data_IF_261084311956
#
_entry.id   IF_261084311956
#
_cell.length_a   1.000
_cell.length_b   1.000
_cell.length_c   1.000
_cell.angle_alpha   90.00
_cell.angle_beta   90.00
_cell.angle_gamma   90.00
#
_symmetry.space_group_name_H-M   'P 1'
#
loop_
_entity.id
_entity.type
_entity.pdbx_description
1 polymer ?
#
# COMPACT_ATOMS: atom_id res chain seq x y z
N UNK A 1 -18.31 11.92 -0.58
CA UNK A 1 -17.24 12.16 -0.08
C UNK A 1 -16.73 11.25 0.38
N UNK A 2 -15.19 11.52 0.58
CA UNK A 2 -14.10 9.78 0.76
C UNK A 2 -13.03 10.89 1.58
N UNK A 3 -13.24 10.09 2.86
CA UNK A 3 -11.72 10.82 3.69
C UNK A 3 -10.49 9.94 2.87
N UNK A 4 -9.39 10.85 2.70
CA UNK A 4 -8.28 10.80 1.97
C UNK A 4 -7.40 10.51 3.47
N UNK A 5 -6.22 9.66 3.11
CA UNK A 5 -5.55 8.79 3.66
C UNK A 5 -3.88 9.15 2.95
N UNK A 6 -3.04 9.02 3.51
CA UNK A 6 -1.72 9.44 2.86
C UNK A 6 -0.73 9.55 4.35
N UNK A 7 -0.02 8.55 4.78
CA UNK A 7 0.36 7.65 5.97
C UNK A 7 1.94 7.45 5.65
N UNK A 8 2.86 7.51 6.35
CA UNK A 8 4.05 6.26 6.24
C UNK A 8 4.05 5.50 7.90
N UNK A 9 4.43 4.50 7.74
CA UNK A 9 4.09 3.81 9.04
C UNK A 9 5.26 2.23 8.95
N UNK A 10 5.51 1.54 9.67
CA UNK A 10 5.90 0.40 10.26
C UNK A 10 4.96 -1.14 10.00
N UNK A 11 5.04 -1.94 8.96
CA UNK A 11 4.48 -2.90 8.90
C UNK A 11 5.01 -4.19 10.19
N UNK A 12 3.78 -4.36 11.11
CA UNK A 12 4.27 -4.93 12.27
C UNK A 12 4.13 -6.27 12.28
N UNK A 13 3.52 -7.08 11.26
CA UNK A 13 3.09 -8.66 11.49
C UNK A 13 3.55 -9.16 9.69
N UNK A 14 3.39 -10.18 9.85
CA UNK A 14 3.13 -11.10 8.44
C UNK A 14 1.79 -10.70 7.72
N UNK A 15 2.21 -10.39 6.46
CA UNK A 15 1.28 -9.86 5.62
C UNK A 15 -0.19 -11.18 5.74
N UNK A 16 -0.83 -10.96 5.17
CA UNK A 16 -1.80 -11.88 5.08
C UNK A 16 -2.71 -11.83 3.85
N UNK A 17 -3.01 -12.89 3.26
CA UNK A 17 -3.61 -13.07 1.82
C UNK A 17 -4.76 -13.80 1.60
N UNK A 18 -5.56 -13.42 0.92
CA UNK A 18 -6.90 -13.97 1.07
C UNK A 18 -7.50 -14.03 -0.43
N UNK A 19 -8.46 -15.26 -0.42
CA UNK A 19 -9.35 -15.21 -2.01
C UNK A 19 -10.64 -15.06 -1.56
N UNK A 20 -11.07 -14.28 -2.30
CA UNK A 20 -12.78 -14.79 -2.51
C UNK A 20 -13.58 -14.72 -3.71
N UNK A 21 -14.31 -16.22 -3.70
CA UNK A 21 -15.19 -16.58 -4.80
C UNK A 21 -16.00 -15.59 -5.83
N UNK A 22 -15.82 -15.10 -6.98
CA UNK A 22 -16.37 -13.77 -7.56
C UNK A 22 -16.94 -14.74 -9.00
N UNK A 23 -18.17 -15.86 -8.54
CA UNK A 23 -18.61 -16.10 -9.43
C UNK A 23 -18.04 -17.38 -10.36
N UNK A 24 -18.03 -16.56 -11.80
CA UNK A 24 -17.48 -17.65 -12.70
C UNK A 24 -15.97 -16.47 -13.11
N UNK A 25 -16.02 -15.51 -12.21
CA UNK A 25 -14.97 -14.12 -12.89
C UNK A 25 -13.64 -15.35 -11.62
N UNK A 26 -12.31 -14.39 -12.18
CA UNK A 26 -11.46 -14.71 -11.48
C UNK A 26 -11.57 -14.24 -9.85
N UNK A 27 -11.35 -14.88 -8.80
CA UNK A 27 -11.32 -14.46 -7.27
C UNK A 27 -10.98 -12.85 -6.89
N UNK A 28 -10.94 -12.05 -6.03
CA UNK A 28 -11.10 -11.30 -5.94
C UNK A 28 -10.05 -11.51 -4.63
N UNK A 29 -8.72 -10.83 -4.62
CA UNK A 29 -7.82 -10.93 -3.69
C UNK A 29 -6.92 -9.92 -2.89
N UNK A 30 -7.36 -10.15 -1.86
CA UNK A 30 -7.15 -8.93 -1.11
C UNK A 30 -5.93 -9.08 -0.19
N UNK A 31 -4.65 -8.43 0.09
CA UNK A 31 -3.82 -8.60 0.85
C UNK A 31 -4.32 -7.49 2.19
N UNK A 32 -3.46 -7.95 3.24
CA UNK A 32 -4.06 -7.05 4.57
C UNK A 32 -2.91 -7.03 5.08
N UNK A 33 -2.31 -5.66 5.49
CA UNK A 33 -1.00 -5.35 6.04
C UNK A 33 -1.71 -4.59 7.76
N UNK A 34 -0.82 -5.42 8.39
CA UNK A 34 -0.74 -4.43 9.84
C UNK A 34 0.08 -3.55 9.82
N UNK A 35 -0.19 -2.29 10.15
CA UNK A 35 0.48 -1.15 9.97
C UNK A 35 0.82 -0.11 11.15
N UNK A 36 1.53 0.04 12.48
CA UNK A 36 1.51 1.08 12.84
C UNK A 36 2.18 2.60 12.36
N UNK A 37 1.49 3.83 12.02
CA UNK A 37 1.83 4.67 11.69
C UNK A 37 1.96 6.00 12.64
N UNK A 38 3.27 6.10 13.09
CA UNK A 38 3.62 6.77 13.71
C UNK A 38 3.72 8.30 13.49
N UNK A 39 3.97 9.37 14.45
CA UNK A 39 3.74 10.42 14.71
C UNK A 39 4.99 11.01 14.83
N UNK A 40 6.17 11.01 14.06
CA UNK A 40 7.33 11.81 14.47
C UNK A 40 7.45 13.01 15.02
N UNK A 41 7.60 13.28 15.74
CA UNK A 41 8.03 15.06 16.17
C UNK A 41 9.51 15.38 16.57
N UNK A 42 9.50 17.00 16.18
CA UNK A 42 11.41 16.93 16.81
C UNK A 42 11.38 17.24 17.65
N UNK A 43 11.97 16.73 18.81
CA UNK A 43 12.31 17.48 19.66
C UNK A 43 13.27 18.31 19.88
N UNK A 44 13.41 19.23 21.51
CA UNK A 44 14.52 20.24 21.50
C UNK A 44 16.10 19.44 21.40
N UNK A 45 16.43 18.62 21.60
CA UNK A 45 17.33 17.91 21.54
C UNK A 45 17.95 17.27 19.79
N UNK A 46 17.08 17.56 18.66
CA UNK A 46 17.20 17.30 17.63
C UNK A 46 16.91 16.07 17.43
N UNK A 47 16.16 14.93 18.60
CA UNK A 47 15.69 13.62 17.64
C UNK A 47 14.35 13.60 18.01
N UNK A 48 13.65 12.75 17.28
CA UNK A 48 12.11 12.42 17.14
C UNK A 48 11.53 11.96 18.49
N UNK A 49 10.26 12.21 18.52
CA UNK A 49 9.75 11.34 19.19
C UNK A 49 8.18 11.06 19.08
N UNK A 50 7.44 10.36 19.29
CA UNK A 50 6.72 9.48 18.49
C UNK A 50 5.75 10.04 19.22
N UNK A 51 4.30 11.00 18.47
CA UNK A 51 3.33 12.11 19.23
C UNK A 51 2.09 11.64 18.97
N UNK A 52 1.57 10.12 19.16
CA UNK A 52 0.32 9.74 18.93
C UNK A 52 0.30 8.97 17.43
N UNK A 53 1.12 8.30 17.55
CA UNK A 53 0.53 6.79 16.01
C UNK A 53 -0.49 6.40 16.52
N UNK A 54 -0.82 5.01 15.91
CA UNK A 54 -1.96 4.28 15.53
C UNK A 54 -1.69 3.38 14.62
N UNK A 55 -2.45 2.37 15.29
CA UNK A 55 -2.49 0.49 14.22
C UNK A 55 -3.41 0.58 13.68
N UNK A 56 -3.29 0.27 12.59
CA UNK A 56 -4.10 0.19 11.57
C UNK A 56 -4.68 -0.23 10.40
N UNK A 57 -5.32 -1.65 9.89
CA UNK A 57 -5.37 -2.18 8.95
C UNK A 57 -4.93 -1.52 7.48
N UNK A 58 -4.36 -2.05 6.83
CA UNK A 58 -4.22 -1.48 5.34
C UNK A 58 -4.78 -2.85 4.73
N UNK A 59 -5.65 -2.28 3.82
CA UNK A 59 -6.15 -3.29 2.89
C UNK A 59 -6.34 -3.35 1.40
N UNK A 60 -5.37 -3.75 0.39
CA UNK A 60 -4.97 -3.98 -1.13
C UNK A 60 -6.00 -5.05 -1.49
N UNK A 61 -6.78 -4.36 -2.75
CA UNK A 61 -7.25 -5.53 -3.37
C UNK A 61 -6.81 -5.20 -4.64
N UNK A 62 -6.46 -6.69 -5.49
CA UNK A 62 -5.77 -6.77 -6.60
C UNK A 62 -4.85 -7.51 -6.96
N UNK A 63 -5.02 -8.09 -8.30
CA UNK A 63 -4.85 -9.14 -8.80
C UNK A 63 -3.92 -9.48 -8.53
N UNK A 64 -2.80 -8.88 -8.50
CA UNK A 64 -1.09 -9.07 -8.16
C UNK A 64 -0.74 -9.44 -6.53
N UNK A 65 -1.73 -9.10 -5.60
CA UNK A 65 -1.76 -9.23 -4.39
C UNK A 65 -1.27 -10.67 -3.84
N UNK A 66 -1.46 -12.01 -5.03
CA UNK A 66 -0.67 -12.91 -4.56
C UNK A 66 0.41 -13.35 -4.69
N UNK A 67 0.85 -12.60 -5.42
CA UNK A 67 2.53 -12.01 -5.51
C UNK A 67 2.76 -11.23 -4.64
N UNK A 68 2.53 -10.34 -4.32
CA UNK A 68 3.00 -9.11 -3.93
C UNK A 68 2.87 -9.71 -2.13
N UNK A 69 1.98 -10.75 -1.66
CA UNK A 69 2.40 -10.62 -0.39
C UNK A 69 3.31 -11.43 0.36
N UNK A 70 4.07 -11.89 -1.14
CA UNK A 70 6.09 -12.29 -0.76
C UNK A 70 7.06 -11.24 -0.51
N UNK A 71 6.36 -9.93 -0.95
CA UNK A 71 7.17 -9.09 -1.19
C UNK A 71 7.41 -7.96 0.07
N UNK A 72 5.90 -7.52 1.04
CA UNK A 72 6.23 -7.08 1.89
C UNK A 72 6.08 -7.90 3.14
N UNK A 73 7.07 -7.45 3.71
CA UNK A 73 7.72 -7.89 5.04
C UNK A 73 7.78 -7.50 6.36
N UNK A 74 7.27 -8.36 7.84
CA UNK A 74 7.17 -7.18 8.51
C UNK A 74 8.37 -6.61 9.19
N UNK A 75 8.34 -5.50 9.53
CA UNK A 75 9.52 -4.68 9.78
C UNK A 75 9.57 -3.26 8.36
N UNK A 76 9.38 -3.68 7.42
CA UNK A 76 9.26 -2.86 6.30
C UNK A 76 8.70 -1.57 6.69
N UNK A 77 9.06 -0.25 5.92
CA UNK A 77 9.08 1.06 5.92
C UNK A 77 7.72 1.25 4.61
N UNK A 78 6.64 1.64 4.84
CA UNK A 78 5.89 2.15 3.53
C UNK A 78 4.76 3.36 3.78
N UNK A 79 4.92 3.89 2.68
CA UNK A 79 3.73 5.02 2.43
C UNK A 79 3.02 4.41 2.08
N UNK A 80 1.55 4.87 2.43
CA UNK A 80 -0.04 4.22 2.39
C UNK A 80 -0.72 5.13 1.53
N UNK A 81 -1.44 5.74 0.57
CA UNK A 81 -2.24 6.44 0.30
C UNK A 81 -3.17 5.51 -0.16
N UNK A 82 -4.79 6.15 0.14
CA UNK A 82 -5.56 5.11 -0.06
C UNK A 82 -7.12 6.33 0.76
N UNK A 83 -7.95 5.66 1.19
CA UNK A 83 -9.16 6.23 1.97
C UNK A 83 -9.27 5.57 3.16
N UNK A 84 -9.46 6.37 4.59
CA UNK A 84 -9.87 5.86 5.32
C UNK A 84 -11.47 5.31 5.57
N UNK A 85 -11.55 3.85 5.79
CA UNK A 85 -12.92 3.33 6.08
C UNK A 85 -13.44 3.03 7.65
N UNK A 86 -14.61 3.16 7.97
CA UNK A 86 -15.01 2.55 8.97
C UNK A 86 -15.65 1.70 9.01
N UNK A 87 -15.76 0.30 9.90
CA UNK A 87 -16.21 -0.49 9.51
C UNK A 87 -17.17 -1.29 10.61
N UNK A 88 -18.57 -1.12 11.25
CA UNK A 88 -19.04 -1.50 12.40
C UNK A 88 -18.98 -2.98 12.45
N UNK A 89 -18.99 -3.39 13.59
CA UNK A 89 -18.70 -4.91 13.62
C UNK A 89 -19.90 -5.25 15.29
N UNK A 90 -20.03 -6.35 15.50
CA UNK A 90 -20.50 -6.77 16.84
C UNK A 90 -19.40 -7.80 17.45
N UNK A 91 -19.10 -7.56 18.74
CA UNK A 91 -18.72 -8.51 19.45
C UNK A 91 -19.38 -9.45 20.32
N UNK A 92 -18.58 -10.07 20.87
CA UNK A 92 -19.00 -11.69 21.57
C UNK A 92 -20.02 -11.19 22.79
N UNK A 93 -20.02 -10.37 23.26
CA UNK A 93 -20.91 -9.57 24.00
C UNK A 93 -21.43 -8.92 23.44
N UNK A 94 -22.55 -8.72 21.81
CA UNK A 94 -22.94 -8.04 21.34
C UNK A 94 -23.17 -6.59 21.46
N UNK A 95 -21.75 -6.07 22.06
CA UNK A 95 -21.72 -4.52 21.82
C UNK A 95 -21.04 -3.93 20.25
N UNK A 96 -21.67 -2.95 20.07
CA UNK A 96 -21.39 -2.36 18.51
C UNK A 96 -19.79 -1.81 19.01
N UNK A 97 -18.97 -2.50 18.02
CA UNK A 97 -17.81 -1.65 17.87
C UNK A 97 -17.63 -1.19 16.48
N UNK A 98 -15.79 -0.67 16.21
CA UNK A 98 -15.80 -0.27 14.77
C UNK A 98 -14.37 -0.02 14.86
N UNK A 99 -13.89 -0.62 13.66
CA UNK A 99 -12.44 -0.72 13.45
C UNK A 99 -11.85 0.13 12.42
N UNK A 100 -11.06 0.98 12.21
CA UNK A 100 -10.53 2.19 11.60
C UNK A 100 -9.66 1.30 10.17
N UNK A 101 -10.11 1.02 9.33
CA UNK A 101 -9.20 0.62 8.02
C UNK A 101 -8.73 1.63 6.91
N UNK A 102 -7.98 1.21 6.15
CA UNK A 102 -7.35 2.15 5.07
C UNK A 102 -7.89 0.91 3.67
N UNK A 103 -8.42 1.54 3.18
CA UNK A 103 -8.52 0.71 1.83
C UNK A 103 -7.16 1.06 1.37
N UNK A 104 -5.99 1.18 0.37
CA UNK A 104 -4.96 1.51 -0.34
C UNK A 104 -5.28 1.09 -1.72
N UNK A 105 -5.07 2.69 -2.23
CA UNK A 105 -4.98 2.68 -3.61
C UNK A 105 -3.11 2.59 -4.01
N UNK A 106 -2.15 2.41 -2.97
CA UNK A 106 -0.89 2.26 -3.06
C UNK A 106 -0.09 2.41 -1.87
N UNK A 107 0.66 0.83 -1.92
CA UNK A 107 1.35 1.03 -0.66
C UNK A 107 2.54 1.04 -0.80
N UNK A 108 3.73 2.05 -0.76
CA UNK A 108 4.87 1.89 -1.31
C UNK A 108 5.96 1.42 -0.53
N UNK A 109 7.15 0.94 -0.97
CA UNK A 109 8.10 0.73 -0.26
C UNK A 109 9.27 1.50 0.18
N UNK A 110 9.39 2.20 1.31
CA UNK A 110 10.45 2.85 1.34
C UNK A 110 11.56 2.32 2.09
N UNK A 111 12.94 2.64 1.29
CA UNK A 111 14.45 2.20 1.07
C UNK A 111 15.15 1.48 2.60
N UNK A 112 14.39 1.94 3.45
CA UNK A 112 15.34 2.05 4.95
C UNK A 112 15.75 1.11 5.28
N UNK A 113 15.41 0.02 5.12
CA UNK A 113 16.01 -1.13 6.10
C UNK A 113 16.38 -2.29 4.41
N UNK A 114 15.97 -1.68 3.24
CA UNK A 114 16.38 -3.04 2.45
C UNK A 114 17.65 -3.13 1.87
N UNK A 115 18.25 -4.17 1.82
CA UNK A 115 19.49 -4.07 1.35
C UNK A 115 19.57 -4.46 0.16
N UNK A 116 18.79 -4.86 -0.52
CA UNK A 116 19.05 -5.50 -2.37
C UNK A 116 17.59 -5.49 -2.74
N UNK A 117 17.63 -4.78 -3.91
CA UNK A 117 16.49 -5.14 -4.72
C UNK A 117 16.74 -5.50 -6.19
N UNK A 118 15.59 -6.78 -6.45
CA UNK A 118 16.19 -7.26 -7.97
C UNK A 118 14.45 -7.11 -8.82
N UNK A 119 14.96 -6.80 -9.91
CA UNK A 119 13.67 -6.37 -10.31
C UNK A 119 13.01 -7.50 -11.48
N UNK A 120 11.87 -8.07 -11.64
CA UNK A 120 12.01 -9.37 -12.77
C UNK A 120 11.98 -8.36 -14.44
N UNK A 121 12.02 -9.27 -15.44
CA UNK A 121 12.12 -8.45 -16.57
C UNK A 121 11.56 -7.91 -16.67
N UNK A 122 11.39 -7.28 -17.84
CA UNK A 122 10.27 -6.07 -18.36
C UNK A 122 9.50 -7.23 -19.39
N UNK A 123 8.12 -7.18 -19.29
CA UNK A 123 7.14 -7.69 -20.10
C UNK A 123 7.26 -7.12 -21.60
N UNK A 124 7.17 -7.82 -22.57
CA UNK A 124 7.09 -7.50 -23.99
C UNK A 124 6.34 -6.13 -24.11
N UNK A 125 6.37 -4.87 -24.52
CA UNK A 125 5.37 -4.25 -24.82
C UNK A 125 4.89 -4.01 -26.26
N UNK A 126 3.41 -3.88 -25.71
CA UNK A 126 2.19 -4.28 -26.92
C UNK A 126 2.08 -2.45 -27.76
N UNK A 127 2.32 -3.00 -29.27
CA UNK A 127 2.78 -1.47 -29.88
C UNK A 127 1.70 -0.72 -29.39
N UNK A 128 0.21 -0.96 -29.01
CA UNK A 128 -0.48 0.31 -28.81
C UNK A 128 -0.44 0.64 -27.32
N UNK A 129 0.15 -0.15 -26.99
CA UNK A 129 0.79 0.71 -25.24
C UNK A 129 1.75 1.71 -25.77
N UNK A 130 2.32 1.91 -26.34
CA UNK A 130 3.12 2.67 -26.56
C UNK A 130 2.63 4.31 -26.60
N UNK A 131 1.49 4.13 -26.83
CA UNK A 131 1.00 6.03 -26.62
C UNK A 131 1.10 6.59 -25.87
N UNK A 132 1.38 6.85 -25.27
CA UNK A 132 2.19 7.68 -24.43
C UNK A 132 3.28 8.00 -23.91
N UNK A 133 3.07 7.84 -24.66
CA UNK A 133 3.67 7.82 -24.21
C UNK A 133 4.47 9.22 -24.73
N UNK A 134 3.81 8.77 -25.04
CA UNK A 134 5.03 9.06 -25.13
C UNK A 134 5.05 10.02 -24.98
N UNK A 135 5.53 9.63 -25.16
CA UNK A 135 5.51 10.13 -25.28
C UNK A 135 6.50 10.89 -25.10
N UNK A 136 6.58 10.54 -25.19
CA UNK A 136 7.30 11.11 -25.51
C UNK A 136 7.98 11.34 -25.33
N UNK A 137 7.69 11.06 -25.80
CA UNK A 137 8.17 11.72 -26.03
C UNK A 137 8.43 12.67 -26.27
N UNK A 138 8.79 12.44 -26.78
CA UNK A 138 9.40 13.25 -26.95
C UNK A 138 10.27 13.24 -27.27
N UNK A 139 10.34 12.62 -27.69
CA UNK A 139 10.49 13.77 -28.18
C UNK A 139 11.31 14.28 -28.03
N UNK A 140 11.32 14.28 -27.96
CA UNK A 140 12.01 14.88 -28.13
C UNK A 140 12.15 15.44 -28.68
N UNK A 141 12.57 15.16 -28.81
CA UNK A 141 13.00 15.89 -29.22
C UNK A 141 13.25 16.02 -29.87
N UNK A 142 13.24 15.83 -30.30
CA UNK A 142 13.95 15.77 -30.51
C UNK A 142 14.40 16.80 -31.41
N UNK A 143 13.89 16.93 -31.47
CA UNK A 143 14.33 17.22 -31.90
C UNK A 143 15.20 18.05 -32.25
N UNK A 144 14.95 18.61 -32.56
CA UNK A 144 15.86 18.97 -33.13
C UNK A 144 16.48 19.21 -33.58
N UNK A 145 16.55 19.63 -34.01
CA UNK A 145 17.20 20.38 -34.69
C UNK A 145 17.53 20.71 -34.70
#
# INVERSE_FOLDING_TARGET
>A
MSTHFSGEGNIGSAPEYREFPNGNDEPRRLLRLNVYFDNPVPTKGGDFEDRGGFWAPVEIWHRDTAHWKDLYQKGMRVLVIGRMEREPWTDNEEQPRETWQISARSVGILPYRIESVSLSPKPPQEPDSQVDDASSAPKETKRRK
#
